data_IF_096526668319
#
_entry.id   IF_096526668319
#
_cell.length_a   1.000
_cell.length_b   1.000
_cell.length_c   1.000
_cell.angle_alpha   90.00
_cell.angle_beta   90.00
_cell.angle_gamma   90.00
#
_symmetry.space_group_name_H-M   'P 1'
#
loop_
_entity.id
_entity.type
_entity.pdbx_description
1 polymer ?
#
# COMPACT_ATOMS: atom_id res chain seq x y z
N UNK A 1 17.98 -6.89 0.44
CA UNK A 1 17.27 -8.08 -0.05
C UNK A 1 18.31 -9.72 0.74
N UNK A 2 18.08 -10.45 1.32
CA UNK A 2 18.67 -11.73 1.49
C UNK A 2 18.62 -12.57 0.39
N UNK A 3 19.80 -13.05 0.13
CA UNK A 3 20.32 -13.89 -0.89
C UNK A 3 19.13 -14.68 -1.04
N UNK A 4 18.75 -15.39 -2.47
CA UNK A 4 17.50 -15.83 -3.19
C UNK A 4 16.61 -15.31 -2.24
N UNK A 5 16.33 -13.93 -2.49
CA UNK A 5 15.42 -12.91 -1.84
C UNK A 5 14.25 -12.89 -2.59
N UNK A 6 13.02 -12.20 -2.40
CA UNK A 6 11.98 -11.57 -3.34
C UNK A 6 11.67 -10.49 -3.14
N UNK A 7 11.84 -9.46 -3.75
CA UNK A 7 11.24 -7.73 -3.88
C UNK A 7 10.10 -8.00 -4.72
N UNK A 8 9.60 -7.03 -4.27
CA UNK A 8 8.52 -6.30 -4.57
C UNK A 8 7.89 -4.97 -4.32
N UNK A 9 7.48 -4.69 -5.92
CA UNK A 9 7.45 -2.64 -6.15
C UNK A 9 5.54 -2.91 -5.96
N UNK A 10 5.43 -1.99 -4.65
CA UNK A 10 3.67 -1.78 -4.97
C UNK A 10 3.66 -0.63 -4.49
N UNK A 11 4.41 0.78 -4.95
CA UNK A 11 3.88 2.03 -5.06
C UNK A 11 3.78 2.42 -6.77
N UNK A 12 3.61 3.32 -6.81
CA UNK A 12 3.48 4.17 -7.92
C UNK A 12 4.36 5.34 -8.44
N UNK A 13 5.12 5.21 -9.20
CA UNK A 13 6.06 6.12 -9.81
C UNK A 13 7.36 6.14 -9.56
N UNK A 14 7.96 6.48 -9.84
CA UNK A 14 9.33 7.05 -10.07
C UNK A 14 9.96 6.29 -10.98
N UNK A 15 11.62 6.08 -11.23
CA UNK A 15 12.82 5.37 -11.51
C UNK A 15 13.45 4.37 -10.37
N UNK A 16 13.88 3.25 -10.84
CA UNK A 16 14.44 2.41 -10.16
C UNK A 16 16.05 1.94 -10.64
N UNK A 17 16.83 2.41 -10.37
CA UNK A 17 18.30 1.92 -10.50
C UNK A 17 19.28 0.97 -9.98
N UNK A 18 19.21 0.17 -10.50
CA UNK A 18 20.22 -1.26 -10.18
C UNK A 18 21.43 -1.13 -10.51
N UNK A 19 22.34 -1.69 -9.38
CA UNK A 19 23.74 -2.55 -9.71
C UNK A 19 23.43 -4.03 -10.03
N UNK A 20 23.25 -4.31 -11.32
CA UNK A 20 22.98 -6.03 -11.71
C UNK A 20 23.55 -6.56 -11.28
N UNK A 21 25.26 -6.56 -10.69
CA UNK A 21 25.77 -7.69 -10.44
C UNK A 21 25.66 -7.58 -9.03
N UNK A 22 25.56 -6.63 -8.02
CA UNK A 22 25.90 -6.67 -7.03
C UNK A 22 24.69 -6.50 -5.80
N UNK A 23 23.93 -5.81 -6.73
CA UNK A 23 22.22 -5.79 -6.02
C UNK A 23 21.27 -7.00 -6.27
N UNK A 24 21.39 -7.50 -7.66
CA UNK A 24 20.83 -8.85 -8.16
C UNK A 24 20.87 -10.00 -7.96
N UNK A 25 22.41 -9.86 -9.06
CA UNK A 25 22.96 -11.24 -9.28
C UNK A 25 23.08 -12.22 -8.30
N UNK A 26 24.50 -11.28 -7.45
CA UNK A 26 25.01 -12.44 -6.35
C UNK A 26 24.21 -12.47 -5.06
N UNK A 27 22.83 -11.85 -5.48
CA UNK A 27 21.82 -12.16 -4.30
C UNK A 27 21.19 -13.26 -4.79
N UNK A 28 20.88 -13.53 -6.26
CA UNK A 28 19.91 -14.59 -7.12
C UNK A 28 18.48 -14.16 -6.63
N UNK A 29 18.11 -12.33 -6.73
CA UNK A 29 17.00 -11.92 -6.24
C UNK A 29 15.95 -12.32 -7.62
N UNK A 30 14.44 -12.64 -7.18
CA UNK A 30 13.50 -11.89 -7.93
C UNK A 30 12.93 -10.80 -7.75
N UNK A 31 12.45 -10.04 -8.63
CA UNK A 31 12.01 -8.88 -8.48
C UNK A 31 10.38 -9.23 -9.38
N UNK A 32 9.44 -8.54 -8.49
CA UNK A 32 7.78 -8.57 -8.84
C UNK A 32 7.33 -7.34 -8.99
N UNK A 33 7.06 -6.78 -9.57
CA UNK A 33 5.34 -5.44 -9.69
C UNK A 33 4.32 -6.09 -9.40
N UNK A 34 3.16 -5.52 -8.21
CA UNK A 34 2.11 -5.82 -7.50
C UNK A 34 1.26 -4.73 -8.26
N UNK A 35 0.81 -4.74 -8.94
CA UNK A 35 -0.49 -3.50 -9.18
C UNK A 35 -2.09 -4.18 -8.44
N UNK A 36 -2.70 -3.73 -7.34
CA UNK A 36 -4.17 -3.74 -6.95
C UNK A 36 -4.10 -4.83 -6.38
N UNK A 37 -5.30 -5.64 -6.07
CA UNK A 37 -5.63 -5.98 -6.43
C UNK A 37 -7.28 -6.47 -7.21
N UNK A 38 -7.81 -7.71 -7.84
CA UNK A 38 -8.84 -8.07 -8.34
C UNK A 38 -9.88 -8.08 -6.78
N UNK A 39 -11.21 -7.94 -7.51
CA UNK A 39 -12.30 -8.25 -6.89
C UNK A 39 -12.33 -9.07 -5.61
N UNK A 40 -11.86 -10.30 -6.32
CA UNK A 40 -11.56 -11.07 -5.56
C UNK A 40 -10.54 -11.63 -4.91
N UNK A 41 -9.52 -11.22 -5.17
CA UNK A 41 -8.39 -10.85 -3.87
C UNK A 41 -8.72 -10.09 -2.81
N UNK A 42 -9.61 -9.12 -3.06
CA UNK A 42 -9.73 -7.94 -2.23
C UNK A 42 -10.94 -8.41 -1.58
N UNK A 43 -11.78 -9.41 -1.50
CA UNK A 43 -12.69 -9.94 -0.83
C UNK A 43 -12.35 -11.12 0.11
N UNK A 44 -11.00 -11.99 -0.64
CA UNK A 44 -10.20 -12.47 0.53
C UNK A 44 -9.20 -12.34 1.54
N UNK A 45 -9.25 -10.51 1.45
CA UNK A 45 -8.30 -9.59 1.86
C UNK A 45 -8.95 -9.30 2.88
N UNK A 46 -10.61 -8.75 2.73
CA UNK A 46 -11.59 -8.18 3.78
C UNK A 46 -11.92 -9.75 4.77
N UNK A 47 -12.15 -10.89 4.08
CA UNK A 47 -12.27 -11.94 5.00
C UNK A 47 -11.13 -12.33 6.18
N UNK A 48 -10.40 -12.30 5.30
CA UNK A 48 -8.54 -12.63 6.15
C UNK A 48 -8.64 -11.32 7.79
N UNK A 49 -8.60 -10.19 7.27
CA UNK A 49 -9.05 -9.28 8.04
C UNK A 49 -9.75 -9.16 9.20
N UNK A 50 -11.10 -10.09 8.53
CA UNK A 50 -12.60 -10.23 9.76
C UNK A 50 -12.04 -11.51 10.52
N UNK A 51 -11.45 -12.83 10.10
CA UNK A 51 -11.41 -14.12 10.48
C UNK A 51 -10.15 -13.66 12.01
N UNK A 52 -9.29 -12.98 11.57
CA UNK A 52 -7.72 -12.56 12.54
C UNK A 52 -8.21 -11.37 13.28
N UNK A 53 -9.50 -10.44 13.30
CA UNK A 53 -9.97 -9.53 14.17
C UNK A 53 -8.70 -8.35 14.10
N UNK A 54 -8.70 -8.27 12.80
CA UNK A 54 -7.48 -6.85 12.74
C UNK A 54 -7.98 -5.86 12.68
N UNK A 55 -7.90 -4.79 13.67
CA UNK A 55 -8.24 -3.58 14.06
C UNK A 55 -7.51 -2.71 12.83
N UNK A 56 -8.57 -2.43 11.44
CA UNK A 56 -8.31 -1.29 10.57
C UNK A 56 -8.44 -0.90 10.95
N UNK A 57 -9.56 0.26 12.01
CA UNK A 57 -10.08 0.95 12.30
C UNK A 57 -8.56 1.62 12.64
N UNK A 58 -7.60 1.64 13.37
CA UNK A 58 -6.20 2.32 13.39
C UNK A 58 -5.85 2.90 12.35
N UNK A 59 -5.81 2.19 11.31
CA UNK A 59 -5.08 2.96 10.13
C UNK A 59 -5.60 4.22 10.03
N UNK A 60 -6.51 4.70 10.02
CA UNK A 60 -7.39 5.76 9.96
C UNK A 60 -7.25 7.45 10.72
N UNK A 61 -6.68 8.19 10.24
CA UNK A 61 -5.90 9.41 10.53
C UNK A 61 -7.32 10.42 11.29
N UNK A 62 -8.11 10.52 9.99
CA UNK A 62 -8.95 11.42 9.98
C UNK A 62 -10.85 10.68 9.77
N UNK A 63 -11.70 11.53 9.86
CA UNK A 63 -12.84 11.27 9.98
C UNK A 63 -13.78 12.44 9.17
N UNK A 64 -14.13 12.05 7.95
CA UNK A 64 -14.98 13.54 7.61
C UNK A 64 -16.49 13.40 7.44
N UNK A 65 -17.19 14.36 7.33
CA UNK A 65 -18.64 13.89 7.19
C UNK A 65 -18.37 14.45 5.13
N UNK A 66 -19.55 13.80 4.90
CA UNK A 66 -19.63 14.11 2.82
C UNK A 66 -18.94 15.60 2.59
N UNK A 67 -20.07 16.45 3.42
CA UNK A 67 -19.89 18.18 3.39
C UNK A 67 -18.73 18.94 2.98
N UNK A 68 -17.27 17.72 3.71
CA UNK A 68 -16.29 18.23 4.35
C UNK A 68 -14.93 17.76 3.51
N UNK A 69 -15.33 17.32 2.13
CA UNK A 69 -14.76 16.59 1.01
C UNK A 69 -13.73 17.36 0.45
N UNK A 70 -13.72 18.70 0.27
CA UNK A 70 -12.86 19.95 -0.05
C UNK A 70 -11.86 19.78 0.57
N UNK A 71 -11.96 19.94 2.35
CA UNK A 71 -10.90 19.84 3.11
C UNK A 71 -10.30 18.93 3.43
N UNK A 72 -11.01 17.50 2.95
CA UNK A 72 -10.39 16.61 3.10
C UNK A 72 -9.14 16.14 2.29
N UNK A 73 -9.75 16.20 0.80
CA UNK A 73 -8.64 16.56 -0.06
C UNK A 73 -7.52 17.10 -0.08
N UNK A 74 -7.87 18.70 0.54
CA UNK A 74 -6.43 19.48 1.08
C UNK A 74 -5.78 19.05 1.66
N UNK A 75 -6.25 18.41 2.83
CA UNK A 75 -5.43 17.39 3.84
C UNK A 75 -4.69 16.36 3.08
N UNK A 76 -5.49 15.58 2.46
CA UNK A 76 -4.85 14.70 1.70
C UNK A 76 -3.36 15.33 0.62
N UNK A 77 -3.96 16.01 0.12
CA UNK A 77 -2.57 16.44 -0.57
C UNK A 77 -1.30 16.93 -0.35
N UNK A 78 -1.40 17.15 1.44
CA UNK A 78 -0.14 17.54 1.79
C UNK A 78 0.86 16.25 2.35
N UNK A 79 0.24 15.14 1.51
CA UNK A 79 1.25 14.10 1.95
C UNK A 79 1.74 13.92 3.23
N UNK A 80 0.76 14.53 4.39
CA UNK A 80 1.48 14.66 5.67
C UNK A 80 0.62 13.93 6.80
N UNK A 81 -0.70 13.32 6.31
CA UNK A 81 -1.69 12.46 6.91
C UNK A 81 -1.84 10.63 6.58
N UNK A 82 -2.12 9.94 7.52
CA UNK A 82 -2.58 8.45 7.27
C UNK A 82 -4.14 8.52 6.60
N UNK A 83 -4.97 7.37 6.80
CA UNK A 83 -6.52 7.48 5.69
C UNK A 83 -6.81 8.68 5.96
N UNK A 84 -7.76 8.78 5.24
CA UNK A 84 -8.77 9.78 5.26
C UNK A 84 -9.96 8.81 5.11
N UNK A 85 -11.42 8.99 6.32
CA UNK A 85 -12.58 8.30 5.57
C UNK A 85 -13.81 9.58 5.55
N UNK A 86 -14.36 9.24 4.63
CA UNK A 86 -15.94 9.99 4.61
C UNK A 86 -16.88 8.82 4.98
N UNK A 87 -16.91 9.23 6.47
CA UNK A 87 -18.65 8.91 6.99
C UNK A 87 -19.81 9.95 6.67
N UNK A 88 -21.34 8.92 5.92
CA UNK A 88 -22.05 9.43 5.65
C UNK A 88 -23.04 8.39 6.37
#
# INVERSE_FOLDING_TARGET
AKTWGTVCFVGEGGDVTLDVSRDLLRKQLTLIGSWTFSAMGQAECARFVADNGIELEKIFSHRWKLEQADEAYRTFDSQSTGKGVIVF
#
